data_IF_529245346043
#
_entry.id   IF_529245346043
#
_cell.length_a   1.000
_cell.length_b   1.000
_cell.length_c   1.000
_cell.angle_alpha   90.00
_cell.angle_beta   90.00
_cell.angle_gamma   90.00
#
_symmetry.space_group_name_H-M   'P 1'
#
loop_
_entity.id
_entity.type
_entity.pdbx_description
1 polymer ?
#
# COMPACT_ATOMS: atom_id res chain seq x y z
N UNK A 1 37.74 -26.57 20.43
CA UNK A 1 38.31 -25.67 19.66
C UNK A 1 37.58 -25.32 18.34
N UNK A 2 36.59 -24.42 18.42
CA UNK A 2 35.57 -23.97 17.52
C UNK A 2 36.29 -23.19 16.81
N UNK A 3 37.24 -23.09 15.14
CA UNK A 3 37.37 -21.98 14.17
C UNK A 3 36.39 -20.62 14.25
N UNK A 4 36.46 -19.53 15.02
CA UNK A 4 35.84 -18.92 14.16
C UNK A 4 36.77 -17.83 12.72
N UNK A 5 35.85 -18.34 11.81
CA UNK A 5 36.36 -17.79 10.92
C UNK A 5 35.90 -16.34 11.08
N UNK A 6 37.37 -15.26 11.06
CA UNK A 6 37.10 -14.19 10.77
C UNK A 6 36.69 -13.55 9.63
N UNK A 7 35.41 -13.20 9.21
CA UNK A 7 35.12 -12.62 7.75
C UNK A 7 35.90 -11.52 8.04
N UNK A 8 37.28 -10.94 7.08
CA UNK A 8 37.70 -9.92 7.40
C UNK A 8 37.05 -8.92 6.69
N UNK A 9 36.32 -8.16 7.24
CA UNK A 9 35.94 -6.88 7.30
C UNK A 9 36.61 -5.82 6.02
N UNK A 10 36.57 -5.81 4.98
CA UNK A 10 37.09 -4.71 4.25
C UNK A 10 36.65 -3.23 4.33
N UNK A 11 37.18 -2.46 4.59
CA UNK A 11 36.68 -0.81 4.81
C UNK A 11 35.75 -0.60 4.45
N UNK A 12 34.49 0.05 4.83
CA UNK A 12 33.20 0.50 4.09
C UNK A 12 33.80 1.39 3.09
N UNK A 13 33.62 1.01 1.92
CA UNK A 13 33.65 2.02 0.86
C UNK A 13 32.89 3.32 0.94
N UNK A 14 33.54 4.22 0.37
CA UNK A 14 33.22 5.69 0.20
C UNK A 14 31.37 5.79 0.18
N UNK A 15 30.66 6.37 1.32
CA UNK A 15 29.34 6.17 1.12
C UNK A 15 28.72 7.27 0.41
N UNK A 16 29.29 7.88 0.28
CA UNK A 16 29.34 9.29 -0.56
C UNK A 16 28.90 8.94 -2.39
N UNK A 17 29.21 7.74 -2.32
CA UNK A 17 29.28 7.66 -3.58
C UNK A 17 27.80 6.30 -3.73
N UNK A 18 27.42 6.27 -3.15
CA UNK A 18 26.26 5.29 -2.23
C UNK A 18 24.72 5.90 -3.50
N UNK A 19 24.06 5.33 -4.16
CA UNK A 19 22.69 4.82 -4.49
C UNK A 19 21.74 5.30 -3.05
N UNK A 20 20.13 5.42 -3.38
CA UNK A 20 19.16 5.80 -2.43
C UNK A 20 18.23 4.25 -2.72
N UNK A 21 17.35 4.01 -1.64
CA UNK A 21 16.76 3.12 -1.56
C UNK A 21 15.33 3.80 -1.40
N UNK A 22 14.70 3.99 -2.05
CA UNK A 22 12.98 4.28 -2.02
C UNK A 22 12.66 3.27 -1.53
N UNK A 23 11.23 3.38 -0.89
CA UNK A 23 10.28 2.36 -0.80
C UNK A 23 8.79 3.63 -1.19
N UNK A 24 8.24 3.19 -1.87
CA UNK A 24 7.98 4.06 -2.76
C UNK A 24 6.46 3.66 -2.78
N UNK A 25 5.58 4.52 -1.91
CA UNK A 25 4.14 4.11 -2.02
C UNK A 25 3.16 4.99 -3.46
N UNK A 26 2.56 4.16 -4.41
CA UNK A 26 1.67 4.74 -5.71
C UNK A 26 0.63 4.78 -5.39
N UNK A 27 -0.13 5.10 -3.97
CA UNK A 27 -1.09 5.24 -4.14
C UNK A 27 -2.43 3.84 -4.53
N UNK A 28 -3.35 4.47 -5.21
CA UNK A 28 -3.99 3.51 -5.84
C UNK A 28 -3.66 3.17 -7.07
N UNK A 29 -2.57 3.55 -7.47
CA UNK A 29 -2.06 3.51 -9.15
C UNK A 29 -2.11 4.45 -10.14
N UNK A 30 -3.07 5.41 -9.35
CA UNK A 30 -3.19 6.43 -10.62
C UNK A 30 -2.34 7.88 -10.32
N UNK A 31 -1.39 8.21 -11.73
CA UNK A 31 -0.77 9.67 -11.91
C UNK A 31 -1.96 10.50 -11.00
N UNK A 32 -2.79 11.12 -10.76
CA UNK A 32 -3.35 12.35 -10.02
C UNK A 32 -3.80 11.60 -8.51
N UNK A 33 -3.38 10.36 -8.17
CA UNK A 33 -3.46 9.96 -6.52
C UNK A 33 -2.02 9.61 -6.46
N UNK A 34 -0.98 9.79 -7.08
CA UNK A 34 0.36 9.39 -6.80
C UNK A 34 0.60 10.80 -6.05
N UNK A 35 1.81 11.03 -5.32
CA UNK A 35 2.22 12.18 -4.68
C UNK A 35 3.55 12.34 -6.34
N UNK A 36 3.80 13.80 -6.06
CA UNK A 36 4.52 14.43 -7.01
C UNK A 36 5.96 13.24 -6.52
N UNK A 37 6.49 13.66 -5.51
CA UNK A 37 7.75 12.75 -5.55
C UNK A 37 7.80 11.43 -5.47
N UNK A 38 6.83 10.36 -5.56
CA UNK A 38 6.75 9.26 -6.02
C UNK A 38 6.48 9.10 -7.95
N UNK A 39 5.98 9.93 -7.90
CA UNK A 39 6.13 9.89 -9.73
C UNK A 39 7.73 10.42 -10.16
N UNK A 40 8.44 11.65 -8.99
CA UNK A 40 9.99 11.65 -9.58
C UNK A 40 10.82 10.56 -9.50
N UNK A 41 10.27 10.01 -8.24
CA UNK A 41 11.55 9.04 -7.46
C UNK A 41 11.30 7.69 -8.82
N UNK A 42 10.29 7.14 -9.27
CA UNK A 42 9.85 6.11 -10.21
C UNK A 42 10.49 7.07 -11.36
N UNK A 43 10.03 7.80 -11.95
CA UNK A 43 11.07 8.37 -13.23
C UNK A 43 12.51 8.27 -13.38
N UNK A 44 12.95 8.92 -11.72
CA UNK A 44 14.64 9.09 -12.29
C UNK A 44 15.28 7.61 -12.06
N UNK A 45 14.55 6.87 -10.85
CA UNK A 45 15.17 5.61 -10.57
C UNK A 45 15.89 4.73 -11.95
N UNK A 46 17.47 4.63 -10.95
CA UNK A 46 18.06 3.21 -11.92
C UNK A 46 17.42 1.96 -11.97
N UNK A 47 16.89 1.87 -11.20
CA UNK A 47 16.16 0.15 -11.16
C UNK A 47 14.70 0.29 -10.28
N UNK A 48 13.17 0.04 -11.00
CA UNK A 48 12.43 0.04 -10.33
C UNK A 48 12.09 -1.47 -10.38
N UNK A 49 11.89 -1.71 -8.52
CA UNK A 49 11.01 -3.11 -8.65
C UNK A 49 9.66 -2.80 -8.11
N UNK A 50 8.52 -3.56 -8.87
CA UNK A 50 7.38 -3.50 -8.75
C UNK A 50 6.69 -4.96 -9.79
N UNK A 51 5.23 -5.10 -8.58
CA UNK A 51 4.80 -6.26 -9.30
C UNK A 51 4.42 -6.03 -10.61
N UNK A 52 3.77 -6.98 -11.18
CA UNK A 52 2.96 -6.67 -12.90
C UNK A 52 1.96 -5.83 -12.74
N UNK A 53 0.79 -5.90 -11.65
CA UNK A 53 -0.08 -5.08 -11.74
C UNK A 53 0.74 -3.61 -12.01
N UNK A 54 1.11 -3.31 -10.37
CA UNK A 54 1.98 -1.87 -10.56
C UNK A 54 2.95 -1.39 -11.72
N UNK A 55 3.39 -2.25 -12.87
CA UNK A 55 4.32 -1.81 -13.55
C UNK A 55 3.33 -1.44 -14.47
N UNK A 56 2.25 -2.09 -14.83
CA UNK A 56 0.90 -1.96 -15.36
C UNK A 56 0.26 -0.15 -14.89
N UNK A 57 0.30 -0.10 -13.84
CA UNK A 57 -0.42 1.36 -13.46
C UNK A 57 0.48 2.45 -14.07
N UNK A 58 2.02 2.31 -13.13
CA UNK A 58 2.86 3.03 -13.48
C UNK A 58 3.14 3.40 -15.32
N UNK A 59 2.67 2.12 -16.29
CA UNK A 59 2.96 2.40 -17.64
C UNK A 59 1.89 3.37 -17.95
N UNK A 60 0.83 3.23 -17.52
CA UNK A 60 -0.89 4.14 -17.74
C UNK A 60 -0.18 5.39 -17.82
N UNK A 61 0.14 5.82 -16.87
CA UNK A 61 0.08 6.96 -16.91
C UNK A 61 1.61 7.61 -17.11
N UNK A 62 2.37 7.00 -17.68
CA UNK A 62 3.34 7.54 -18.06
C UNK A 62 4.51 7.72 -17.41
N UNK A 63 4.49 7.24 -16.13
CA UNK A 63 5.70 7.42 -15.25
C UNK A 63 6.52 6.42 -15.55
N UNK A 64 6.10 5.27 -15.84
CA UNK A 64 7.19 4.65 -17.09
C UNK A 64 7.08 4.23 -18.21
N UNK A 65 8.36 4.16 -18.99
CA UNK A 65 8.34 4.24 -20.89
C UNK A 65 7.28 3.27 -20.55
N UNK A 66 6.33 2.95 -21.86
CA UNK A 66 5.89 1.89 -22.35
C UNK A 66 6.43 0.67 -22.75
N UNK A 67 5.98 -0.42 -22.71
CA UNK A 67 6.88 -1.78 -22.91
C UNK A 67 7.64 -1.81 -24.62
N UNK A 68 6.81 -1.37 -25.18
CA UNK A 68 7.90 -0.58 -26.83
C UNK A 68 9.18 -0.08 -26.14
N UNK A 69 9.24 0.15 -25.64
CA UNK A 69 10.74 1.30 -25.10
C UNK A 69 11.73 0.74 -24.57
N UNK A 70 11.26 -1.17 -24.30
CA UNK A 70 12.28 -2.16 -24.07
C UNK A 70 13.09 -2.28 -25.09
N UNK A 71 14.61 -2.29 -24.89
CA UNK A 71 15.98 -2.03 -25.67
C UNK A 71 16.02 -3.62 -25.92
N UNK A 72 15.90 -4.04 -27.30
CA UNK A 72 16.33 -5.34 -27.78
C UNK A 72 18.58 -5.71 -26.69
N UNK A 73 18.39 -5.36 -25.38
CA UNK A 73 19.37 -5.03 -24.58
C UNK A 73 19.92 -6.89 -24.53
N UNK A 74 21.22 -6.37 -25.30
CA UNK A 74 22.06 -8.07 -24.57
C UNK A 74 22.11 -7.92 -23.48
N UNK A 75 21.99 -8.76 -22.85
CA UNK A 75 22.35 -9.63 -21.46
C UNK A 75 22.86 -8.52 -20.80
N UNK A 76 22.06 -7.82 -19.77
CA UNK A 76 23.06 -6.35 -19.19
C UNK A 76 23.79 -7.81 -18.11
N UNK A 77 24.80 -7.14 -18.09
CA UNK A 77 25.97 -8.01 -16.94
C UNK A 77 25.94 -7.62 -15.39
N UNK A 78 25.33 -8.61 -15.02
CA UNK A 78 24.74 -8.45 -13.71
C UNK A 78 25.36 -9.36 -12.60
N UNK A 79 25.53 -8.49 -10.98
CA UNK A 79 25.98 -9.79 -10.55
C UNK A 79 25.55 -11.08 -10.30
N UNK A 80 26.11 -12.22 -10.04
CA UNK A 80 25.33 -13.58 -10.34
C UNK A 80 24.38 -13.45 -8.52
N UNK A 81 23.42 -14.19 -8.64
CA UNK A 81 21.95 -13.83 -8.03
C UNK A 81 20.98 -12.93 -8.12
N UNK A 82 21.23 -11.79 -8.77
CA UNK A 82 20.48 -10.64 -8.76
C UNK A 82 19.06 -11.39 -9.67
N UNK A 83 17.61 -10.87 -9.68
CA UNK A 83 16.76 -11.20 -10.45
C UNK A 83 16.51 -10.37 -12.06
N UNK A 84 16.49 -11.13 -13.06
CA UNK A 84 16.28 -10.56 -14.03
C UNK A 84 15.30 -9.61 -14.41
N UNK A 85 15.93 -8.40 -14.83
CA UNK A 85 15.30 -6.78 -15.23
C UNK A 85 14.84 -6.62 -17.08
N UNK A 86 13.85 -5.89 -17.40
CA UNK A 86 13.49 -5.62 -18.10
C UNK A 86 14.59 -4.21 -18.23
N UNK A 87 15.82 -3.88 -19.35
CA UNK A 87 15.75 -2.28 -19.64
C UNK A 87 14.58 -1.85 -20.38
N UNK A 88 14.64 -0.59 -19.98
CA UNK A 88 13.59 0.65 -20.54
C UNK A 88 14.50 1.52 -20.89
N UNK A 89 14.57 2.29 -22.22
CA UNK A 89 14.86 3.58 -22.65
C UNK A 89 13.76 4.66 -22.12
N UNK A 90 14.28 5.61 -20.66
CA UNK A 90 13.85 6.91 -20.39
C UNK A 90 13.48 7.78 -21.82
N UNK A 91 12.77 8.82 -21.62
CA UNK A 91 12.49 9.72 -22.70
C UNK A 91 13.93 11.07 -22.98
N UNK A 92 14.41 10.70 -21.71
CA UNK A 92 15.62 11.26 -21.41
C UNK A 92 17.27 10.82 -21.95
N UNK A 93 16.68 9.65 -22.91
CA UNK A 93 17.73 8.48 -23.50
C UNK A 93 18.57 7.75 -22.57
N UNK A 94 18.42 7.50 -21.20
CA UNK A 94 18.90 7.27 -19.76
C UNK A 94 17.93 5.46 -19.53
N UNK A 95 18.81 4.59 -20.03
CA UNK A 95 18.35 3.24 -18.94
C UNK A 95 18.01 2.75 -17.61
N UNK A 96 16.86 2.43 -17.64
CA UNK A 96 16.10 2.17 -16.59
C UNK A 96 15.70 0.94 -16.45
N UNK A 97 16.19 -0.07 -15.31
CA UNK A 97 15.70 -1.43 -15.32
C UNK A 97 14.56 -1.65 -14.44
N UNK A 98 13.63 -2.41 -15.08
CA UNK A 98 12.66 -2.52 -15.00
C UNK A 98 12.40 -4.16 -13.67
N UNK A 99 12.63 -4.33 -12.65
CA UNK A 99 12.59 -5.75 -11.64
C UNK A 99 11.20 -6.32 -11.80
N UNK A 100 10.88 -6.94 -12.18
CA UNK A 100 9.34 -7.95 -11.74
C UNK A 100 9.32 -8.45 -10.20
N UNK A 101 8.55 -7.78 -9.19
CA UNK A 101 8.56 -8.52 -7.53
C UNK A 101 7.32 -9.36 -7.57
N UNK A 102 7.18 -10.26 -6.88
CA UNK A 102 6.33 -11.27 -7.18
C UNK A 102 6.08 -11.65 -5.57
N UNK A 103 5.14 -12.54 -4.86
CA UNK A 103 5.09 -12.49 -3.57
C UNK A 103 5.58 -14.02 -3.19
N UNK A 104 6.75 -13.88 -2.79
CA UNK A 104 8.11 -14.79 -2.07
C UNK A 104 9.23 -14.74 -2.49
N UNK A 105 9.46 -13.38 -2.83
CA UNK A 105 10.46 -13.12 -3.60
C UNK A 105 10.88 -11.77 -2.61
N UNK A 106 10.14 -11.45 -1.34
CA UNK A 106 10.55 -9.97 -1.13
C UNK A 106 11.33 -9.59 -0.42
N UNK A 107 12.33 -11.06 0.21
CA UNK A 107 13.59 -10.55 0.79
C UNK A 107 14.45 -11.13 -0.19
N UNK A 108 14.54 -11.72 -1.12
CA UNK A 108 15.44 -11.42 -1.56
C UNK A 108 15.95 -10.35 -2.46
N UNK A 109 14.64 -9.70 -3.37
CA UNK A 109 14.52 -8.52 -3.37
C UNK A 109 14.71 -6.91 -2.57
N UNK A 110 14.51 -7.18 -1.42
CA UNK A 110 15.32 -6.06 -0.27
C UNK A 110 16.36 -6.41 -0.24
N UNK A 111 17.49 -7.79 -0.34
CA UNK A 111 19.20 -7.60 -0.39
C UNK A 111 19.00 -6.96 -1.57
N UNK A 112 18.93 -7.33 -2.94
CA UNK A 112 19.11 -7.23 -4.12
C UNK A 112 19.28 -5.72 -4.18
N UNK A 113 18.25 -4.87 -3.58
CA UNK A 113 18.20 -3.92 -3.42
C UNK A 113 19.26 -2.98 -2.95
N UNK A 114 19.76 -3.79 -1.75
CA UNK A 114 20.43 -3.05 -1.15
C UNK A 114 22.13 -2.86 -1.60
N UNK A 115 22.20 -4.05 -2.53
CA UNK A 115 23.63 -4.50 -3.29
C UNK A 115 24.06 -3.34 -4.09
N UNK A 116 22.98 -2.75 -4.57
CA UNK A 116 22.09 -1.95 -6.20
C UNK A 116 22.64 -0.74 -5.48
N UNK A 117 22.33 -0.22 -4.07
CA UNK A 117 22.45 1.27 -3.78
C UNK A 117 23.88 1.06 -3.34
N UNK A 118 24.82 0.32 -3.35
CA UNK A 118 26.23 -0.38 -2.88
C UNK A 118 26.75 0.10 -3.82
N UNK A 119 26.47 -0.37 -4.92
CA UNK A 119 26.89 0.24 -6.39
C UNK A 119 26.79 1.29 -6.97
N UNK A 120 25.95 2.38 -6.46
CA UNK A 120 25.39 3.46 -6.87
C UNK A 120 24.73 3.83 -7.35
N UNK A 121 23.43 2.40 -7.10
CA UNK A 121 22.28 2.64 -8.11
C UNK A 121 20.73 3.49 -7.14
N UNK A 122 20.28 4.18 -7.90
CA UNK A 122 18.96 4.62 -7.31
C UNK A 122 18.39 3.93 -7.42
N UNK A 123 17.16 2.99 -6.22
CA UNK A 123 16.21 1.99 -6.45
C UNK A 123 14.75 2.31 -5.56
N UNK A 124 13.88 2.33 -6.82
CA UNK A 124 12.53 2.64 -6.53
C UNK A 124 11.47 0.96 -6.25
N UNK A 125 11.75 1.03 -4.78
CA UNK A 125 10.88 -0.51 -4.45
C UNK A 125 9.52 0.23 -4.18
N UNK A 126 8.47 -0.43 -5.27
CA UNK A 126 7.09 0.33 -5.22
C UNK A 126 6.08 -0.42 -4.75
N UNK A 127 5.73 -0.09 -3.69
CA UNK A 127 4.74 -0.73 -2.81
C UNK A 127 2.71 0.63 -3.54
N UNK A 128 1.85 -0.90 -3.02
CA UNK A 128 0.54 -0.29 -3.69
C UNK A 128 0.38 0.72 -2.37
N UNK A 129 -0.63 2.15 -2.62
CA UNK A 129 -1.25 2.22 -1.26
C UNK A 129 -0.04 3.48 -0.70
N UNK A 130 0.07 3.00 0.52
CA UNK A 130 1.00 3.84 1.62
C UNK A 130 1.97 2.44 1.94
N UNK A 131 3.13 2.49 2.19
CA UNK A 131 4.33 1.85 2.45
C UNK A 131 4.15 1.39 4.00
N UNK A 132 3.63 2.22 4.63
CA UNK A 132 3.69 2.18 6.46
C UNK A 132 2.55 1.61 6.58
N UNK A 133 1.22 1.54 5.35
CA UNK A 133 -0.23 1.10 6.09
C UNK A 133 -0.51 -0.64 5.09
N UNK A 134 -0.14 -1.53 6.26
CA UNK A 134 0.43 -2.90 5.89
C UNK A 134 0.93 -2.81 4.50
N UNK A 135 2.13 -2.25 4.29
CA UNK A 135 2.90 -1.67 3.03
C UNK A 135 4.56 -2.86 3.40
N UNK A 136 5.34 -2.68 2.96
CA UNK A 136 6.51 -3.24 2.77
C UNK A 136 7.70 -2.62 3.41
N UNK A 137 7.35 -1.85 4.24
CA UNK A 137 8.22 -0.62 4.80
C UNK A 137 9.18 -1.35 5.75
N UNK A 138 8.30 -2.24 7.14
CA UNK A 138 8.67 -2.73 7.87
C UNK A 138 9.66 -3.60 7.95
N UNK A 139 9.42 -4.52 6.48
CA UNK A 139 9.86 -5.70 6.10
C UNK A 139 11.59 -4.87 5.45
N UNK A 140 11.59 -4.14 4.82
CA UNK A 140 12.74 -3.49 4.46
C UNK A 140 13.38 -3.22 5.44
N UNK A 141 13.00 -2.59 6.12
CA UNK A 141 13.85 -2.13 7.48
C UNK A 141 14.39 -3.08 8.84
N UNK A 142 13.46 -4.39 8.66
CA UNK A 142 13.75 -5.72 9.26
C UNK A 142 15.09 -6.19 8.62
N UNK A 143 14.84 -6.59 6.96
CA UNK A 143 16.21 -7.15 6.67
C UNK A 143 17.44 -6.19 6.33
N UNK A 144 17.24 -4.73 6.59
CA UNK A 144 18.63 -3.66 6.82
C UNK A 144 18.93 -4.35 8.47
N UNK A 145 18.26 -4.49 9.39
CA UNK A 145 18.59 -4.93 10.77
C UNK A 145 19.19 -6.24 10.70
N UNK A 146 18.53 -6.90 10.12
CA UNK A 146 19.17 -8.62 9.88
C UNK A 146 20.64 -8.99 9.40
N UNK A 147 20.65 -7.91 8.44
CA UNK A 147 21.93 -8.25 7.37
C UNK A 147 23.07 -6.95 7.64
N UNK A 148 22.86 -5.86 8.64
CA UNK A 148 23.92 -4.94 8.91
C UNK A 148 23.99 -4.19 8.23
N UNK A 149 22.35 -4.04 7.00
CA UNK A 149 22.77 -2.89 5.96
C UNK A 149 22.67 -1.17 6.35
N UNK A 150 22.87 -0.67 7.92
CA UNK A 150 23.15 0.71 8.17
C UNK A 150 23.76 1.47 7.59
N UNK A 151 24.65 1.14 6.47
CA UNK A 151 25.55 1.95 5.46
C UNK A 151 24.22 2.28 4.17
N UNK A 152 23.65 1.41 3.99
CA UNK A 152 22.28 1.76 2.89
C UNK A 152 21.40 2.88 3.20
N UNK A 153 21.31 3.76 2.56
CA UNK A 153 20.46 5.35 3.05
C UNK A 153 19.13 4.47 2.20
N UNK A 154 18.11 4.80 3.08
CA UNK A 154 16.65 4.61 2.75
C UNK A 154 15.79 5.32 2.99
N UNK A 155 14.63 5.51 2.41
CA UNK A 155 13.82 6.65 2.57
C UNK A 155 12.12 6.23 1.81
N UNK A 156 11.29 6.71 3.05
CA UNK A 156 9.97 6.10 2.82
C UNK A 156 9.46 7.40 1.97
N UNK A 157 8.79 6.82 0.95
CA UNK A 157 7.73 7.61 -0.10
C UNK A 157 6.68 7.49 -0.06
N UNK A 158 5.49 8.95 0.95
CA UNK A 158 4.42 7.96 1.34
C UNK A 158 3.41 8.30 0.22
N UNK A 159 2.39 7.33 -0.01
CA UNK A 159 1.51 7.10 -0.81
C UNK A 159 -0.18 7.66 -0.29
N UNK A 160 -1.30 7.66 -1.23
CA UNK A 160 -2.84 7.45 -0.40
C UNK A 160 -3.31 5.89 -0.28
N UNK A 161 -2.89 5.70 0.84
CA UNK A 161 -3.99 4.09 0.99
C UNK A 161 -5.28 4.04 1.02
N UNK A 162 -5.70 2.95 0.70
CA UNK A 162 -7.26 2.61 0.39
C UNK A 162 -8.00 3.18 1.22
N UNK A 163 -7.53 3.24 2.95
CA UNK A 163 -8.57 3.88 3.38
C UNK A 163 -8.75 5.25 3.10
N UNK A 164 -8.03 5.95 2.96
CA UNK A 164 -8.42 7.71 2.80
C UNK A 164 -8.64 7.45 1.08
N UNK A 165 -8.17 7.00 0.36
CA UNK A 165 -8.92 6.56 -1.12
C UNK A 165 -9.87 6.23 -1.12
N UNK A 166 -10.65 5.16 -0.55
CA UNK A 166 -12.04 5.00 -0.04
C UNK A 166 -13.31 6.01 0.18
N UNK A 167 -12.29 6.53 1.29
CA UNK A 167 -13.31 7.66 1.78
C UNK A 167 -13.40 8.78 1.18
N UNK A 168 -12.60 9.34 0.35
CA UNK A 168 -12.82 10.20 -0.59
C UNK A 168 -13.77 10.00 -1.29
N UNK A 169 -13.92 8.89 -1.94
CA UNK A 169 -15.46 8.54 -2.63
C UNK A 169 -16.57 8.57 -2.02
N UNK A 170 -16.54 8.19 -0.78
CA UNK A 170 -17.61 7.89 -0.04
C UNK A 170 -17.98 9.12 0.51
N UNK A 171 -17.43 10.28 0.22
CA UNK A 171 -17.83 11.89 1.50
C UNK A 171 -16.68 12.09 2.62
N UNK A 172 -17.48 12.07 3.83
CA UNK A 172 -16.33 12.35 4.98
C UNK A 172 -16.42 11.17 6.02
N UNK A 173 -16.18 10.10 5.91
CA UNK A 173 -16.46 8.91 6.92
C UNK A 173 -15.63 8.85 7.74
N UNK A 174 -14.15 9.48 7.53
CA UNK A 174 -13.03 9.21 8.32
C UNK A 174 -12.88 11.28 8.90
N UNK A 175 -13.54 11.71 8.95
CA UNK A 175 -13.27 13.26 9.78
C UNK A 175 -13.60 13.23 11.07
N UNK A 176 -13.66 12.29 11.87
CA UNK A 176 -14.02 11.59 13.00
C UNK A 176 -12.53 10.95 13.36
N UNK A 177 -12.25 11.02 14.77
CA UNK A 177 -11.09 9.56 15.20
C UNK A 177 -11.28 8.43 14.41
N UNK A 178 -10.38 7.81 13.60
CA UNK A 178 -10.41 6.49 13.15
C UNK A 178 -9.39 5.80 12.92
N UNK A 179 -8.99 4.30 13.00
CA UNK A 179 -8.55 3.52 12.95
C UNK A 179 -7.93 2.52 11.43
N UNK A 180 -7.23 1.89 11.30
CA UNK A 180 -7.57 0.95 10.37
C UNK A 180 -7.09 -0.71 10.86
N UNK A 181 -7.38 -1.66 10.74
CA UNK A 181 -7.27 -3.15 11.27
C UNK A 181 -6.78 -3.66 10.62
N UNK A 182 -6.19 -5.20 9.92
CA UNK A 182 -5.73 -5.78 9.20
C UNK A 182 -6.13 -7.13 9.68
N UNK A 183 -7.27 -8.01 8.70
CA UNK A 183 -7.90 -9.17 9.50
C UNK A 183 -7.10 -10.17 8.68
N UNK A 184 -5.83 -9.77 8.23
CA UNK A 184 -4.43 -11.17 8.10
C UNK A 184 -4.05 -11.87 9.11
N UNK A 185 -4.52 -12.79 9.93
CA UNK A 185 -4.17 -13.25 10.36
C UNK A 185 -2.24 -14.34 10.24
N UNK A 186 -1.90 -14.13 9.14
CA UNK A 186 -0.59 -14.63 8.98
C UNK A 186 0.61 -14.57 10.04
N UNK A 187 0.71 -13.06 10.66
CA UNK A 187 1.67 -13.16 11.49
C UNK A 187 1.19 -12.62 12.95
N UNK A 188 -0.19 -12.78 13.45
CA UNK A 188 -0.64 -12.36 14.74
C UNK A 188 -1.80 -13.60 14.54
N UNK A 189 -2.62 -14.09 15.61
CA UNK A 189 -3.52 -15.09 16.30
C UNK A 189 -4.67 -14.11 16.19
N UNK A 190 -5.77 -14.82 15.63
CA UNK A 190 -7.15 -14.17 15.86
C UNK A 190 -7.46 -13.22 17.03
N UNK A 191 -7.05 -13.89 17.75
CA UNK A 191 -7.65 -12.98 19.25
C UNK A 191 -7.04 -11.96 19.65
N UNK A 192 -6.32 -11.51 18.91
CA UNK A 192 -5.35 -9.99 19.10
C UNK A 192 -6.24 -9.31 18.02
N UNK A 193 -6.67 -9.85 17.09
CA UNK A 193 -7.04 -9.04 15.84
C UNK A 193 -8.63 -8.55 16.84
N UNK A 194 -9.16 -9.37 16.94
CA UNK A 194 -10.23 -9.59 18.20
C UNK A 194 -10.30 -8.55 19.05
N UNK A 195 -9.56 -8.58 20.00
CA UNK A 195 -9.20 -8.01 20.88
C UNK A 195 -9.36 -6.14 20.25
N UNK A 196 -8.26 -6.08 19.36
CA UNK A 196 -8.31 -4.89 18.54
C UNK A 196 -9.56 -4.33 18.17
N UNK A 197 -10.25 -5.06 17.64
CA UNK A 197 -11.94 -4.80 16.95
C UNK A 197 -12.43 -4.48 18.27
N UNK A 198 -12.90 -4.88 19.16
CA UNK A 198 -13.49 -4.72 20.17
C UNK A 198 -13.07 -3.29 21.15
N UNK A 199 -11.75 -3.53 21.12
CA UNK A 199 -11.21 -1.87 21.28
C UNK A 199 -11.60 -0.70 20.57
N UNK A 200 -11.44 -0.98 19.30
CA UNK A 200 -11.77 0.14 18.55
C UNK A 200 -12.97 0.63 18.84
N UNK A 201 -14.11 -0.65 18.64
CA UNK A 201 -15.76 -0.66 18.45
C UNK A 201 -16.31 0.00 19.66
N UNK A 202 -15.69 -0.01 21.17
CA UNK A 202 -15.68 0.50 22.45
C UNK A 202 -15.75 2.06 22.41
N UNK A 203 -14.22 2.06 21.83
CA UNK A 203 -13.97 3.43 21.91
C UNK A 203 -14.57 4.58 20.47
N UNK A 204 -15.52 4.00 19.75
CA UNK A 204 -15.90 4.96 18.85
C UNK A 204 -15.33 5.59 17.27
N UNK A 205 -14.10 4.55 17.22
CA UNK A 205 -13.03 4.96 16.74
C UNK A 205 -13.99 4.69 14.97
N UNK A 206 -14.13 5.26 13.86
CA UNK A 206 -14.21 4.59 12.66
C UNK A 206 -13.54 3.66 12.54
N UNK A 207 -13.60 2.35 11.76
CA UNK A 207 -12.44 1.26 11.83
C UNK A 207 -12.37 1.08 10.01
N UNK A 208 -11.16 1.45 9.62
CA UNK A 208 -11.35 0.91 8.29
C UNK A 208 -10.77 -0.76 8.37
N UNK A 209 -10.96 -1.38 8.12
CA UNK A 209 -10.50 -3.13 7.77
C UNK A 209 -9.60 -3.36 6.23
N UNK A 210 -8.49 -3.65 6.76
CA UNK A 210 -7.91 -4.58 5.63
C UNK A 210 -7.86 -6.15 5.34
N UNK A 211 -7.32 -6.29 3.81
CA UNK A 211 -7.28 -8.13 4.16
C UNK A 211 -8.65 -8.75 4.44
N UNK A 212 -10.20 -8.12 4.34
CA UNK A 212 -10.74 -8.72 4.51
C UNK A 212 -11.81 -10.10 4.21
N UNK A 213 -11.39 -10.70 2.89
CA UNK A 213 -11.75 -11.52 2.29
C UNK A 213 -11.75 -12.81 2.74
N UNK A 214 -11.17 -12.77 4.02
CA UNK A 214 -11.57 -14.19 4.98
C UNK A 214 -12.27 -14.39 5.99
N UNK A 215 -11.92 -13.41 6.63
CA UNK A 215 -12.66 -13.10 8.22
C UNK A 215 -13.29 -12.19 8.11
N UNK A 216 -13.88 -11.50 6.89
CA UNK A 216 -15.02 -10.30 7.62
C UNK A 216 -16.41 -10.71 8.72
N UNK A 217 -16.83 -11.52 7.88
CA UNK A 217 -18.17 -12.10 8.81
C UNK A 217 -17.74 -12.03 10.06
N UNK A 218 -16.57 -12.71 10.36
CA UNK A 218 -16.69 -13.13 11.82
C UNK A 218 -15.99 -11.75 12.54
N UNK A 219 -15.07 -10.32 11.72
CA UNK A 219 -14.47 -9.51 12.14
C UNK A 219 -16.05 -8.26 12.17
N UNK A 220 -17.03 -8.29 11.65
CA UNK A 220 -18.58 -7.74 11.95
C UNK A 220 -18.90 -8.58 13.02
N UNK A 221 -19.25 -9.34 12.80
CA UNK A 221 -19.56 -9.83 14.19
C UNK A 221 -19.64 -9.74 15.69
N UNK A 222 -17.72 -9.47 15.64
CA UNK A 222 -17.10 -8.73 16.65
C UNK A 222 -17.65 -7.10 17.21
N UNK A 223 -17.88 -6.35 16.02
CA UNK A 223 -18.00 -5.29 16.24
C UNK A 223 -19.61 -4.95 16.44
N UNK A 224 -20.50 -6.02 16.45
CA UNK A 224 -22.09 -5.63 16.45
C UNK A 224 -22.85 -6.47 17.80
N UNK A 225 -21.27 -6.87 18.31
CA UNK A 225 -21.26 -6.68 20.17
C UNK A 225 -21.18 -5.67 20.90
N UNK A 226 -20.61 -4.67 20.12
CA UNK A 226 -20.14 -3.37 20.58
C UNK A 226 -20.79 -2.43 20.21
N UNK A 227 -22.22 -2.73 18.70
CA UNK A 227 -22.53 -1.47 18.09
C UNK A 227 -23.44 -2.16 17.35
N UNK A 228 -24.34 -1.00 17.50
CA UNK A 228 -26.05 -1.16 17.20
C UNK A 228 -25.72 -1.80 15.83
N UNK A 229 -26.57 -2.42 14.91
CA UNK A 229 -27.23 -2.99 13.80
C UNK A 229 -27.73 -1.86 12.58
N UNK A 230 -27.82 -0.46 13.21
CA UNK A 230 -28.01 0.23 12.31
C UNK A 230 -26.70 1.22 12.02
N UNK A 231 -25.80 1.10 12.26
CA UNK A 231 -24.58 1.55 12.27
C UNK A 231 -24.25 1.68 10.71
N UNK A 232 -23.65 2.83 10.06
CA UNK A 232 -23.56 2.64 8.35
C UNK A 232 -21.88 2.24 8.14
N UNK A 233 -22.41 1.37 7.10
CA UNK A 233 -20.86 0.35 6.85
C UNK A 233 -21.12 0.30 5.72
N UNK A 234 -19.64 0.72 5.08
CA UNK A 234 -19.06 1.23 3.40
C UNK A 234 -18.42 -0.34 3.37
N UNK A 235 -18.32 -0.97 2.06
CA UNK A 235 -17.87 -2.18 0.93
C UNK A 235 -17.81 -1.42 0.02
N UNK A 236 -15.93 -1.52 -0.11
CA UNK A 236 -15.12 -0.62 -1.71
C UNK A 236 -14.48 -1.74 -1.87
N UNK A 237 -14.19 -1.81 -3.31
CA UNK A 237 -13.44 -2.14 -4.22
C UNK A 237 -12.31 -1.64 -5.00
N UNK A 238 -11.19 -1.39 -5.06
CA UNK A 238 -10.10 -0.65 -5.95
C UNK A 238 -10.38 0.79 -5.47
N UNK A 239 -10.19 0.99 -4.07
CA UNK A 239 -10.83 2.28 -3.77
C UNK A 239 -9.84 3.89 -4.23
N UNK A 240 -10.13 4.46 -5.20
CA UNK A 240 -9.38 5.37 -5.35
C UNK A 240 -9.39 4.99 -6.97
N UNK A 241 -9.15 4.58 -7.83
CA UNK A 241 -8.56 3.87 -8.91
C UNK A 241 -9.91 5.14 -9.85
N UNK A 242 -11.33 5.28 -9.52
CA UNK A 242 -12.01 6.22 -10.31
C UNK A 242 -12.21 5.91 -12.01
N UNK A 243 -12.67 6.66 -12.66
CA UNK A 243 -12.75 6.41 -14.10
C UNK A 243 -11.29 6.38 -15.15
N UNK A 244 -10.67 7.20 -14.81
CA UNK A 244 -8.98 6.89 -15.29
C UNK A 244 -8.61 5.95 -14.83
N UNK A 245 -8.60 4.86 -13.92
CA UNK A 245 -7.56 4.29 -13.86
C UNK A 245 -7.92 2.74 -15.12
N UNK A 246 -7.34 1.90 -14.81
CA UNK A 246 -7.20 0.95 -15.62
C UNK A 246 -8.89 -0.11 -15.57
N UNK A 247 -9.06 -0.29 -14.41
CA UNK A 247 -10.11 -1.21 -14.08
C UNK A 247 -11.67 0.10 -13.58
N UNK A 248 -11.75 0.62 -14.35
CA UNK A 248 -13.33 1.69 -13.83
C UNK A 248 -14.28 0.84 -13.50
N UNK A 249 -14.38 0.03 -14.16
CA UNK A 249 -15.34 -0.76 -14.01
C UNK A 249 -15.25 -2.06 -12.42
N UNK A 250 -14.27 -1.46 -12.26
CA UNK A 250 -13.69 -2.49 -10.75
C UNK A 250 -13.41 -1.80 -9.41
N UNK A 251 -13.95 -0.42 -9.51
CA UNK A 251 -14.00 0.23 -8.56
C UNK A 251 -15.41 0.57 -8.24
N UNK A 252 -15.54 -0.52 -7.01
CA UNK A 252 -17.40 -0.38 -6.64
C UNK A 252 -17.20 0.22 -4.79
N UNK A 253 -17.92 0.89 -4.64
CA UNK A 253 -18.85 1.21 -2.96
C UNK A 253 -20.08 0.53 -2.92
N UNK A 254 -20.16 0.44 -1.83
CA UNK A 254 -21.68 -0.29 -1.31
C UNK A 254 -22.04 0.37 0.05
N UNK A 255 -22.76 1.30 0.58
CA UNK A 255 -23.14 1.58 1.66
C UNK A 255 -24.51 1.12 2.41
N UNK A 256 -24.22 0.47 3.59
CA UNK A 256 -25.22 -0.36 4.00
C UNK A 256 -24.88 -0.74 5.76
N UNK A 257 -25.98 -1.33 6.30
CA UNK A 257 -25.70 -1.13 7.87
C UNK A 257 -24.36 -2.09 8.08
N UNK A 258 -24.51 -2.50 9.73
CA UNK A 258 -23.87 -3.07 10.43
C UNK A 258 -24.74 -4.45 10.29
N UNK A 259 -25.62 -4.41 10.65
CA UNK A 259 -26.73 -5.65 10.59
C UNK A 259 -26.55 -6.56 8.90
N UNK A 260 -26.81 -5.99 8.16
CA UNK A 260 -26.73 -5.95 6.59
C UNK A 260 -25.23 -6.70 6.18
N UNK A 261 -24.33 -6.38 6.72
CA UNK A 261 -23.11 -5.87 6.07
C UNK A 261 -22.29 -7.23 5.63
N UNK A 262 -22.92 -8.60 6.78
CA UNK A 262 -22.71 -9.50 6.13
C UNK A 262 -23.32 -10.33 4.52
N UNK A 263 -24.39 -9.86 4.43
CA UNK A 263 -25.71 -10.32 3.08
C UNK A 263 -24.47 -9.84 1.81
N UNK A 264 -23.33 -8.88 2.12
CA UNK A 264 -23.26 -8.48 0.63
C UNK A 264 -21.81 -9.45 0.53
N UNK A 265 -21.95 -10.57 0.49
CA UNK A 265 -20.53 -11.92 0.25
C UNK A 265 -19.92 -11.64 -0.91
N UNK A 266 -21.12 -11.71 -2.67
CA UNK A 266 -20.34 -11.09 -3.28
C UNK A 266 -19.28 -9.83 -3.33
N UNK A 267 -19.44 -8.93 -3.01
CA UNK A 267 -18.87 -7.34 -2.76
C UNK A 267 -17.40 -7.78 -2.16
N UNK A 268 -17.16 -9.06 -1.44
CA UNK A 268 -16.14 -8.89 -0.59
C UNK A 268 -15.00 -9.91 -1.46
N UNK A 269 -14.48 -9.64 -2.00
CA UNK A 269 -13.27 -10.40 -2.76
C UNK A 269 -12.12 -10.04 -3.10
N UNK A 270 -10.58 -10.71 -2.66
CA UNK A 270 -9.78 -10.12 -3.21
C UNK A 270 -9.06 -9.00 -2.36
N UNK A 271 -7.60 -9.13 -2.54
CA UNK A 271 -7.18 -8.02 -1.55
C UNK A 271 -6.98 -6.38 -2.23
N UNK A 272 -7.99 -5.95 -3.20
CA UNK A 272 -8.76 -4.92 -3.20
C UNK A 272 -9.78 -4.36 -2.10
N UNK A 273 -10.47 -5.26 -1.48
CA UNK A 273 -11.66 -4.75 -0.83
C UNK A 273 -10.97 -4.50 0.84
N UNK A 274 -11.74 -3.64 1.23
CA UNK A 274 -11.66 -2.68 2.34
C UNK A 274 -12.68 -2.72 2.70
N UNK A 275 -13.06 -2.56 3.88
CA UNK A 275 -14.63 -2.38 4.93
C UNK A 275 -14.55 -1.57 5.88
N UNK A 276 -15.44 -0.28 5.65
CA UNK A 276 -15.22 0.75 6.47
C UNK A 276 -16.56 0.86 7.76
N UNK A 277 -16.30 0.44 8.59
CA UNK A 277 -17.69 0.38 9.74
C UNK A 277 -17.45 1.88 10.63
N UNK A 278 -18.26 2.58 10.24
CA UNK A 278 -18.63 3.93 10.67
C UNK A 278 -19.15 3.73 12.62
N UNK A 279 -19.75 5.15 13.53
CA UNK A 279 -20.14 5.28 14.80
C UNK A 279 -21.25 5.58 14.65
N UNK A 280 -21.96 5.39 16.10
CA UNK A 280 -23.25 5.82 16.09
C UNK A 280 -23.48 7.43 15.48
N UNK A 281 -22.27 8.11 15.39
CA UNK A 281 -22.74 9.58 15.13
C UNK A 281 -22.62 9.41 13.08
N UNK A 282 -22.07 8.28 13.05
CA UNK A 282 -22.00 8.17 11.22
C UNK A 282 -23.39 7.97 10.55
N UNK A 283 -23.58 8.66 9.70
CA UNK A 283 -25.11 9.04 8.77
C UNK A 283 -25.06 8.65 7.11
N UNK A 284 -25.53 8.61 6.57
CA UNK A 284 -25.69 8.28 4.98
C UNK A 284 -26.28 9.98 4.83
N UNK A 285 -25.50 11.15 3.89
CA UNK A 285 -26.05 11.98 3.52
C UNK A 285 -26.33 11.89 1.72
N UNK A 286 -27.64 12.22 1.43
CA UNK A 286 -27.62 12.11 0.07
C UNK A 286 -28.46 13.33 -0.45
N UNK A 287 -28.20 13.77 -2.34
CA UNK A 287 -28.48 14.41 -2.88
C UNK A 287 -28.39 13.80 -3.69
N UNK A 288 -28.91 14.97 -5.22
CA UNK A 288 -29.48 14.72 -6.47
C UNK A 288 -27.90 13.84 -7.23
N UNK A 289 -26.94 13.84 -6.61
CA UNK A 289 -25.71 13.14 -7.28
C UNK A 289 -25.23 12.18 -6.62
N UNK A 290 -26.14 11.48 -5.50
CA UNK A 290 -25.35 10.26 -4.93
C UNK A 290 -25.57 10.32 -3.65
N UNK A 291 -25.29 9.62 -3.10
CA UNK A 291 -25.20 8.60 -1.43
C UNK A 291 -23.93 8.94 -0.56
N UNK A 292 -23.62 9.76 0.16
CA UNK A 292 -22.48 10.12 0.94
C UNK A 292 -22.50 9.38 2.40
N UNK A 293 -21.35 9.09 2.88
CA UNK A 293 -21.25 8.57 4.28
C UNK A 293 -20.44 9.75 5.25
N UNK A 294 -20.75 10.42 6.04
CA UNK A 294 -20.49 10.97 6.81
C UNK A 294 -20.38 10.92 8.38
N UNK A 295 -19.06 10.90 8.90
CA UNK A 295 -18.83 10.59 10.50
C UNK A 295 -18.22 12.41 10.90
N UNK A 296 -19.69 12.85 11.49
CA UNK A 296 -18.99 14.68 11.92
C UNK A 296 -18.05 14.44 13.30
N UNK A 297 -17.58 15.63 13.43
CA UNK A 297 -16.73 15.43 14.63
C UNK A 297 -17.47 15.58 15.63
N UNK A 298 -17.51 14.96 16.70
CA UNK A 298 -18.78 15.30 17.34
C UNK A 298 -18.88 16.68 18.30
N UNK A 299 -19.75 16.60 18.42
CA UNK A 299 -20.32 18.47 19.45
C UNK A 299 -20.16 19.51 18.31
N UNK A 300 -20.05 19.26 17.26
CA UNK A 300 -19.89 20.55 16.44
C UNK A 300 -21.34 20.60 15.87
N UNK A 301 -21.78 22.26 15.86
CA UNK A 301 -23.04 22.42 15.23
C UNK A 301 -22.59 23.40 14.31
N UNK A 302 -23.65 23.66 13.62
CA UNK A 302 -23.49 24.95 12.44
C UNK A 302 -23.10 26.30 12.96
N UNK A 303 -23.76 26.19 13.61
CA UNK A 303 -23.53 27.96 14.35
C UNK A 303 -22.56 28.30 14.76
N UNK A 304 -21.81 26.83 15.46
CA UNK A 304 -19.64 27.33 15.68
C UNK A 304 -19.13 27.63 15.34
N UNK A 305 -19.59 27.78 13.87
CA UNK A 305 -18.55 28.74 12.58
C UNK A 305 -18.95 29.65 12.20
#
# INVERSE_FOLDING_TARGET
MTGETERGTEPPANTDDYGTLYVVGIGPGLPHAMTQRACDVVETADCVIASNLYQEFLRQDGTLPPEAAATDGGAVDRPDGWTDGTLLLRPDGVEQELVRSSMGQQVELALEAFERVREGQTVAHVSGGDPNVYGKSDLVFLMADEEDADDVPIEIVPGVTAALGGAANLGAPLSNDFCTISLSDKWRGWAEIEEKLRAAAISGFVVVLYNCWRDYERAIEVVREERADDVPVAIFNDAGRGEAGRNLEDETHTITTLGEATEHDEKVGGMGTSILVGTSESHEWENDHGSYLVTPRGGREVEDF
#
